data_IF_248392564562
#
_entry.id   IF_248392564562
#
_cell.length_a   1.000
_cell.length_b   1.000
_cell.length_c   1.000
_cell.angle_alpha   90.00
_cell.angle_beta   90.00
_cell.angle_gamma   90.00
#
_symmetry.space_group_name_H-M   'P 1'
#
loop_
_entity.id
_entity.type
_entity.pdbx_description
1 polymer ?
#
# COMPACT_ATOMS: atom_id res chain seq x y z
N UNK A 1 10.94 -6.88 12.39
CA UNK A 1 11.32 -5.36 12.79
C UNK A 1 10.07 -4.83 11.90
N UNK A 2 9.58 -5.23 10.65
CA UNK A 2 8.66 -4.99 9.86
C UNK A 2 8.10 -5.85 9.12
N UNK A 3 6.29 -6.01 8.71
CA UNK A 3 5.80 -6.66 8.52
C UNK A 3 4.85 -6.53 7.13
N UNK A 4 4.60 -6.56 6.21
CA UNK A 4 3.55 -6.02 4.80
C UNK A 4 2.73 -7.24 5.02
N UNK A 5 1.33 -6.61 5.14
CA UNK A 5 0.26 -7.38 5.52
C UNK A 5 -0.33 -7.06 3.74
N UNK A 6 -0.49 -8.87 3.24
CA UNK A 6 -1.14 -8.91 2.38
C UNK A 6 -2.46 -10.20 2.64
N UNK A 7 -3.62 -9.56 1.93
CA UNK A 7 -4.57 -10.37 2.56
C UNK A 7 -5.73 -11.16 0.79
N UNK A 8 -5.96 -12.37 1.12
CA UNK A 8 -6.24 -12.62 0.11
C UNK A 8 -7.82 -12.46 -0.68
N UNK A 9 -8.55 -12.18 0.74
CA UNK A 9 -9.38 -11.35 0.45
C UNK A 9 -9.55 -10.19 -0.56
N UNK A 10 -8.52 -9.25 0.15
CA UNK A 10 -8.40 -7.87 -0.70
C UNK A 10 -7.60 -8.09 -2.03
N UNK A 11 -7.06 -9.02 -2.66
CA UNK A 11 -6.55 -9.60 -3.87
C UNK A 11 -7.29 -9.79 -4.50
N UNK A 12 -8.20 -10.37 -4.45
CA UNK A 12 -9.72 -11.32 -4.75
C UNK A 12 -10.35 -9.95 -5.16
N UNK A 13 -10.15 -9.06 -4.14
CA UNK A 13 -11.54 -7.81 -4.72
C UNK A 13 -10.72 -6.73 -5.24
N UNK A 14 -9.82 -6.56 -5.24
CA UNK A 14 -9.27 -5.78 -6.32
C UNK A 14 -8.88 -6.61 -8.03
N UNK A 15 -8.44 -7.82 -8.23
CA UNK A 15 -8.53 -8.30 -9.15
C UNK A 15 -10.18 -8.33 -9.97
N UNK A 16 -11.16 -8.89 -8.81
CA UNK A 16 -12.56 -8.84 -9.63
C UNK A 16 -13.04 -7.53 -9.61
N UNK A 17 -13.20 -6.69 -8.85
CA UNK A 17 -14.06 -5.38 -9.15
C UNK A 17 -12.87 -4.63 -9.81
N UNK A 18 -11.63 -3.87 -9.31
CA UNK A 18 -10.80 -3.13 -9.61
C UNK A 18 -10.52 -3.74 -11.29
N UNK A 19 -10.08 -4.85 -11.57
CA UNK A 19 -9.10 -5.03 -12.87
C UNK A 19 -10.42 -5.81 -13.83
N UNK A 20 -11.38 -6.09 -13.27
CA UNK A 20 -12.53 -6.66 -14.09
C UNK A 20 -12.49 -7.59 -14.38
N UNK A 21 -11.22 -9.07 -13.69
CA UNK A 21 -11.48 -10.64 -13.83
C UNK A 21 -12.59 -11.39 -13.17
N UNK A 22 -13.58 -11.98 -14.27
CA UNK A 22 -14.73 -12.38 -13.74
C UNK A 22 -14.19 -13.67 -12.93
N UNK A 23 -12.95 -14.48 -13.52
CA UNK A 23 -12.40 -15.96 -12.61
C UNK A 23 -11.05 -15.73 -12.05
N UNK A 24 -10.73 -14.66 -11.19
CA UNK A 24 -9.36 -14.31 -10.58
C UNK A 24 -8.31 -16.19 -10.14
N UNK A 25 -7.53 -15.93 -10.69
CA UNK A 25 -6.88 -17.00 -10.23
C UNK A 25 -5.69 -16.72 -9.36
N UNK A 26 -4.88 -17.61 -8.94
CA UNK A 26 -3.74 -17.67 -8.23
C UNK A 26 -2.62 -17.02 -9.08
N UNK A 27 -2.43 -17.21 -10.70
CA UNK A 27 -1.44 -16.17 -11.23
C UNK A 27 -1.68 -14.99 -11.24
N UNK A 28 -3.24 -14.48 -10.94
CA UNK A 28 -3.50 -12.98 -10.49
C UNK A 28 -3.18 -12.69 -9.65
N UNK A 29 -3.35 -13.35 -7.97
CA UNK A 29 -2.89 -12.84 -7.23
C UNK A 29 -1.78 -12.42 -6.85
N UNK A 30 -0.97 -13.61 -7.28
CA UNK A 30 0.79 -13.55 -7.22
C UNK A 30 1.29 -12.40 -8.05
N UNK A 31 0.52 -11.71 -9.41
CA UNK A 31 1.03 -10.75 -9.99
C UNK A 31 0.84 -9.93 -9.10
N UNK A 32 0.14 -9.62 -8.32
CA UNK A 32 -0.34 -7.95 -7.74
C UNK A 32 0.32 -8.22 -6.41
N UNK A 33 1.49 -9.37 -5.62
CA UNK A 33 2.06 -9.20 -4.79
C UNK A 33 3.22 -9.07 -5.36
N UNK A 34 3.65 -9.86 -6.49
CA UNK A 34 5.12 -9.75 -7.03
C UNK A 34 5.30 -7.91 -7.50
N UNK A 35 4.71 -7.38 -7.75
CA UNK A 35 4.82 -5.58 -8.29
C UNK A 35 4.77 -4.88 -6.80
N UNK A 36 3.85 -5.25 -5.77
CA UNK A 36 4.04 -4.62 -4.78
C UNK A 36 5.57 -4.92 -3.98
N UNK A 37 6.09 -6.12 -4.25
CA UNK A 37 7.24 -7.05 -3.45
C UNK A 37 8.14 -6.30 -4.13
N UNK A 38 8.02 -5.85 -5.76
CA UNK A 38 9.14 -5.20 -6.47
C UNK A 38 8.96 -3.97 -5.95
N UNK A 39 8.01 -3.42 -5.70
CA UNK A 39 7.57 -1.57 -5.08
C UNK A 39 8.39 -1.74 -3.92
N UNK A 40 8.39 -1.88 -2.85
CA UNK A 40 8.56 -1.86 -1.49
C UNK A 40 10.23 -1.72 -1.74
N UNK A 41 11.23 -3.05 -2.46
CA UNK A 41 12.28 -3.35 -2.21
C UNK A 41 13.38 -2.27 -3.44
N UNK A 42 12.34 -0.98 -4.52
CA UNK A 42 12.55 -0.43 -5.19
C UNK A 42 14.58 0.06 -4.77
N UNK A 43 13.92 0.90 -3.89
CA UNK A 43 15.54 1.54 -3.37
C UNK A 43 16.82 0.67 -2.80
N UNK A 44 16.74 -0.80 -2.71
CA UNK A 44 17.42 -1.30 -2.44
C UNK A 44 18.08 -1.85 -3.42
N UNK A 45 17.76 -1.63 -4.40
CA UNK A 45 17.67 -2.32 -5.79
C UNK A 45 18.55 -1.54 -6.54
N UNK A 46 17.86 0.09 -6.52
CA UNK A 46 18.69 0.81 -7.85
C UNK A 46 18.50 1.79 -6.89
N UNK A 47 20.06 2.47 -7.40
CA UNK A 47 20.10 4.07 -7.10
C UNK A 47 18.74 4.81 -7.16
N UNK A 48 18.67 5.61 -6.24
CA UNK A 48 17.63 6.63 -6.17
C UNK A 48 18.28 7.93 -5.11
N UNK A 49 17.15 9.01 -5.31
CA UNK A 49 17.63 10.50 -4.94
C UNK A 49 17.42 9.76 -3.40
N UNK A 50 16.44 9.15 -2.91
CA UNK A 50 16.63 9.05 -1.43
C UNK A 50 17.13 7.51 -1.14
N UNK A 51 18.24 7.32 -1.14
CA UNK A 51 18.90 6.28 -1.01
C UNK A 51 18.55 5.67 0.54
N UNK A 52 17.47 5.35 0.98
CA UNK A 52 16.63 4.21 1.56
C UNK A 52 16.99 3.25 2.26
N UNK A 53 17.91 2.56 2.97
CA UNK A 53 18.11 1.25 3.47
C UNK A 53 17.07 0.66 3.82
N UNK A 54 16.61 -0.70 4.31
CA UNK A 54 15.58 -0.91 4.91
C UNK A 54 15.79 -0.83 6.47
N UNK A 55 16.66 -0.17 7.01
CA UNK A 55 16.87 -0.33 8.45
C UNK A 55 16.46 1.53 8.35
N UNK A 56 16.71 2.27 7.77
CA UNK A 56 15.88 3.57 7.83
C UNK A 56 14.12 3.51 7.43
N UNK A 57 13.87 2.52 6.15
CA UNK A 57 12.26 2.28 6.28
C UNK A 57 12.03 1.75 7.84
N UNK A 58 12.66 0.81 8.37
CA UNK A 58 12.34 0.79 9.82
C UNK A 58 11.90 2.11 10.63
N UNK A 59 13.04 2.29 10.78
CA UNK A 59 12.86 3.96 12.19
C UNK A 59 12.50 4.97 11.20
N UNK A 60 11.86 5.06 10.43
CA UNK A 60 10.78 6.03 9.60
C UNK A 60 9.48 5.42 10.56
N UNK A 61 9.34 4.12 9.74
CA UNK A 61 7.93 3.75 9.66
C UNK A 61 7.44 3.43 11.00
N UNK A 62 7.85 2.77 11.96
CA UNK A 62 8.04 1.89 13.43
C UNK A 62 8.16 2.93 14.63
N UNK A 63 6.76 3.65 14.85
CA UNK A 63 7.39 4.88 16.05
C UNK A 63 6.96 4.19 17.08
N UNK A 64 6.41 2.96 17.16
CA UNK A 64 6.41 1.85 18.24
C UNK A 64 6.97 0.54 18.05
N UNK A 65 7.50 -0.36 18.86
CA UNK A 65 8.10 -1.61 18.21
C UNK A 65 7.13 -2.70 18.03
N UNK A 66 5.98 -3.02 18.37
CA UNK A 66 4.95 -3.56 18.40
C UNK A 66 3.67 -2.93 17.20
N UNK A 67 4.00 -2.12 16.67
CA UNK A 67 3.02 -1.37 15.36
C UNK A 67 3.75 -1.15 14.28
N UNK A 68 4.37 -2.66 13.98
CA UNK A 68 5.21 -2.79 13.10
C UNK A 68 4.50 -3.75 11.46
N UNK A 69 3.42 -3.52 11.72
CA UNK A 69 2.47 -3.98 10.50
C UNK A 69 2.11 -3.00 9.56
N UNK A 70 1.87 -3.30 8.14
CA UNK A 70 1.76 -2.34 6.88
C UNK A 70 0.95 -2.44 6.73
N UNK A 71 -0.03 -1.69 6.21
CA UNK A 71 -0.93 -2.17 4.74
C UNK A 71 0.09 -1.42 3.85
N UNK A 72 -0.07 -2.47 2.34
CA UNK A 72 0.24 -2.13 1.27
C UNK A 72 -0.06 -1.60 -0.06
N UNK A 73 0.16 -0.82 -0.56
CA UNK A 73 -0.97 -0.77 -1.78
C UNK A 73 -0.27 -0.30 -3.65
N UNK A 74 -0.77 -0.26 -4.30
CA UNK A 74 -0.14 0.17 -5.72
C UNK A 74 -0.74 0.56 -6.53
N UNK A 75 -0.24 1.63 -6.78
CA UNK A 75 -1.06 2.12 -8.13
C UNK A 75 -0.29 2.21 -9.35
N UNK A 76 -0.49 2.12 -11.06
CA UNK A 76 -1.88 2.20 -11.55
C UNK A 76 -2.80 0.81 -11.17
N UNK A 77 -3.80 0.59 -10.96
CA UNK A 77 -4.48 -0.77 -11.14
C UNK A 77 -5.45 -0.50 -12.12
N UNK A 78 -5.38 -0.67 -13.40
CA UNK A 78 -5.99 -0.47 -14.06
C UNK A 78 -6.63 -2.17 -15.00
N UNK A 79 -8.10 -2.53 -15.09
CA UNK A 79 -8.54 -2.86 -15.90
C UNK A 79 -7.51 -3.19 -17.36
N UNK A 80 -7.27 -4.25 -18.37
CA UNK A 80 -6.80 -4.67 -19.86
C UNK A 80 -7.55 -3.67 -20.75
N UNK A 81 -9.00 -3.73 -20.56
CA UNK A 81 -9.72 -2.73 -21.45
C UNK A 81 -9.47 -1.39 -21.38
N UNK A 82 -9.07 -1.09 -20.03
CA UNK A 82 -9.61 0.98 -20.05
C UNK A 82 -7.99 0.84 -19.97
N UNK A 83 -6.55 0.81 -20.01
CA UNK A 83 -5.60 0.98 -20.10
C UNK A 83 -4.98 2.00 -21.19
N UNK A 84 -5.41 2.02 -22.09
CA UNK A 84 -5.47 2.87 -23.47
C UNK A 84 -6.24 4.19 -23.25
N UNK A 85 -7.18 3.95 -22.36
CA UNK A 85 -8.05 5.36 -22.18
C UNK A 85 -7.95 6.33 -20.94
N UNK A 86 -7.02 5.49 -20.04
CA UNK A 86 -6.93 5.86 -18.73
C UNK A 86 -5.09 7.01 -19.06
N UNK A 87 -4.85 8.27 -18.75
CA UNK A 87 -3.54 8.64 -18.16
C UNK A 87 -3.34 8.64 -17.19
N UNK A 88 -1.83 7.85 -17.19
CA UNK A 88 -1.29 7.90 -15.78
C UNK A 88 -0.50 9.19 -15.59
N UNK A 89 -0.98 9.58 -14.53
CA UNK A 89 -0.25 10.74 -14.01
C UNK A 89 -0.44 10.77 -12.69
N UNK A 90 0.92 11.99 -11.76
CA UNK A 90 1.43 11.60 -10.69
C UNK A 90 -0.59 11.90 -9.62
N UNK A 91 -1.30 12.79 -9.88
CA UNK A 91 -2.67 13.41 -9.37
C UNK A 91 -3.05 12.27 -9.10
N UNK A 92 -2.86 10.93 -10.54
CA UNK A 92 -4.20 10.02 -10.29
C UNK A 92 -3.74 8.96 -9.80
N UNK A 93 -1.89 8.38 -9.95
CA UNK A 93 -1.53 7.74 -8.93
C UNK A 93 -1.33 7.93 -7.80
N UNK A 94 -1.33 8.92 -6.80
CA UNK A 94 -1.67 9.87 -5.78
C UNK A 94 -3.07 9.53 -5.42
N UNK A 95 -3.97 9.77 -6.09
CA UNK A 95 -5.30 9.83 -5.42
C UNK A 95 -5.71 7.71 -5.53
N UNK A 96 -5.18 7.17 -6.64
CA UNK A 96 -5.37 5.93 -6.35
C UNK A 96 -4.85 5.04 -5.26
N UNK A 97 -3.57 5.64 -4.86
CA UNK A 97 -3.09 5.13 -3.50
C UNK A 97 -3.93 5.01 -2.30
N UNK A 98 -4.72 6.15 -2.01
CA UNK A 98 -4.85 6.59 -1.17
C UNK A 98 -6.74 5.98 -1.22
N UNK A 99 -7.28 5.37 -2.36
CA UNK A 99 -8.70 4.55 -2.30
C UNK A 99 -8.36 3.36 -1.22
N UNK A 100 -9.26 2.97 -0.73
CA UNK A 100 -9.62 1.55 0.06
C UNK A 100 -9.46 0.62 -0.69
N UNK A 101 -9.71 0.61 -2.24
CA UNK A 101 -10.12 -0.54 -3.25
C UNK A 101 -8.57 -0.36 -3.08
N UNK A 102 -7.59 -0.15 -3.83
CA UNK A 102 -6.36 -0.82 -4.33
C UNK A 102 -5.68 -0.94 -3.01
N UNK A 103 -6.21 -1.09 -1.77
CA UNK A 103 -5.41 -1.99 -0.57
C UNK A 103 -5.44 -3.03 -0.55
N UNK A 104 -4.01 -3.92 -0.28
CA UNK A 104 -3.92 -5.76 -0.71
C UNK A 104 -4.19 -5.64 1.12
N UNK A 105 -4.38 -5.04 2.13
CA UNK A 105 -5.06 -5.79 3.54
C UNK A 105 -6.26 -5.19 3.19
N UNK A 106 -7.30 -6.18 3.81
CA UNK A 106 -8.57 -5.45 3.90
C UNK A 106 -9.07 -5.18 5.02
N UNK A 107 -9.10 -4.18 5.29
CA UNK A 107 -8.93 -3.04 5.96
C UNK A 107 -9.28 -1.23 5.00
N UNK A 108 -10.48 -1.05 5.89
CA UNK A 108 -10.81 1.16 5.33
C UNK A 108 -9.74 1.33 5.78
N UNK A 109 -8.89 2.30 5.05
CA UNK A 109 -7.68 3.24 6.00
C UNK A 109 -8.74 4.48 6.34
N UNK A 110 -9.98 4.62 6.08
CA UNK A 110 -10.40 5.35 6.97
C UNK A 110 -11.76 5.32 8.21
N UNK A 111 -11.28 4.16 8.68
CA UNK A 111 -11.58 3.65 9.94
C UNK A 111 -10.89 3.46 11.09
N UNK A 112 -9.70 4.12 10.54
CA UNK A 112 -8.38 4.48 11.62
C UNK A 112 -7.81 5.98 11.16
N UNK A 113 -6.21 5.99 11.54
CA UNK A 113 -5.62 6.98 10.78
C UNK A 113 -4.15 6.82 11.04
N UNK A 114 -3.57 7.17 10.13
CA UNK A 114 -2.40 6.82 9.50
C UNK A 114 -1.32 7.73 10.51
N UNK A 115 -0.85 6.64 10.84
CA UNK A 115 0.63 6.83 11.99
C UNK A 115 1.85 7.68 11.16
N UNK A 116 2.43 6.80 9.78
CA UNK A 116 3.33 6.78 8.55
C UNK A 116 2.82 6.36 7.82
N UNK A 117 2.85 7.13 6.49
CA UNK A 117 3.07 7.01 5.26
C UNK A 117 4.04 6.60 4.28
N UNK A 118 4.79 5.92 3.37
CA UNK A 118 5.57 5.81 2.37
C UNK A 118 4.84 5.52 1.25
N UNK A 119 5.46 6.95 0.18
CA UNK A 119 4.97 6.67 -1.20
C UNK A 119 6.38 6.47 -1.85
N UNK A 120 6.28 5.39 -2.75
CA UNK A 120 7.64 4.83 -3.66
C UNK A 120 7.20 4.98 -4.54
N UNK A 121 7.42 5.93 -5.53
CA UNK A 121 7.38 6.32 -6.98
C UNK A 121 8.52 5.96 -7.93
N UNK A 122 8.05 5.42 -9.24
CA UNK A 122 9.02 4.80 -9.89
C UNK A 122 8.69 4.83 -11.66
N UNK A 123 9.72 5.42 -12.24
CA UNK A 123 9.69 5.78 -13.79
C UNK A 123 9.95 7.82 -13.83
N UNK A 124 9.46 8.26 -14.76
CA UNK A 124 9.88 10.20 -15.08
C UNK A 124 8.68 10.46 -14.64
N UNK A 125 8.97 11.00 -13.34
CA UNK A 125 8.38 12.07 -12.07
C UNK A 125 8.82 13.75 -11.86
N UNK A 126 8.15 14.15 -11.66
CA UNK A 126 8.54 15.44 -11.18
C UNK A 126 8.48 15.17 -9.63
N UNK A 127 9.29 15.38 -8.82
CA UNK A 127 9.93 15.37 -7.51
C UNK A 127 8.83 16.29 -6.64
N UNK A 128 8.97 17.54 -7.20
CA UNK A 128 8.28 18.74 -7.04
C UNK A 128 6.61 18.34 -7.29
N UNK A 129 6.40 17.80 -7.91
CA UNK A 129 4.83 17.36 -8.74
C UNK A 129 4.02 16.31 -7.25
N UNK A 130 4.90 15.40 -7.13
CA UNK A 130 5.15 14.27 -6.44
C UNK A 130 4.63 15.17 -4.73
N UNK A 131 5.56 16.00 -4.21
CA UNK A 131 5.44 16.43 -2.89
C UNK A 131 4.06 17.33 -3.08
N UNK A 132 3.74 18.28 -4.16
CA UNK A 132 2.55 19.01 -4.05
C UNK A 132 1.18 18.24 -3.60
N UNK A 133 1.43 16.93 -4.13
CA UNK A 133 -0.10 16.64 -4.25
C UNK A 133 0.16 15.80 -3.16
N UNK A 134 0.95 15.29 -2.83
CA UNK A 134 1.31 14.80 -1.44
C UNK A 134 0.48 15.03 -0.26
N UNK A 135 1.28 17.03 -0.25
CA UNK A 135 1.18 17.71 0.47
C UNK A 135 -0.68 18.21 0.51
N UNK A 136 -0.86 18.12 -0.67
CA UNK A 136 -2.81 18.50 -1.09
C UNK A 136 -3.15 17.47 -0.59
N UNK A 137 -3.23 16.23 -0.39
CA UNK A 137 -4.05 14.79 -0.39
C UNK A 137 -4.25 14.98 1.56
N UNK A 138 -2.73 15.13 1.99
CA UNK A 138 -2.70 15.23 3.67
C UNK A 138 -3.11 16.35 4.22
N UNK A 139 -3.30 17.63 3.42
CA UNK A 139 -4.06 18.80 3.88
C UNK A 139 -5.57 18.83 3.95
N UNK A 140 -6.13 17.80 2.91
CA UNK A 140 -7.39 18.18 2.37
C UNK A 140 -7.81 16.42 3.51
N UNK A 141 -6.62 15.52 3.87
CA UNK A 141 -7.61 14.56 4.41
C UNK A 141 -6.89 14.67 6.16
N UNK A 142 -6.44 15.76 6.95
CA UNK A 142 -5.72 16.06 7.85
C UNK A 142 -6.64 14.83 8.50
N UNK A 143 -7.65 14.62 9.33
CA UNK A 143 -8.06 14.37 10.20
C UNK A 143 -8.19 12.42 10.04
N UNK A 144 -7.25 11.76 8.80
CA UNK A 144 -7.07 10.85 8.52
C UNK A 144 -5.65 10.07 8.68
N UNK A 145 -4.57 11.67 9.20
CA UNK A 145 -3.26 11.54 9.62
C UNK A 145 -3.43 12.13 11.04
N UNK A 146 -2.48 11.83 11.81
CA UNK A 146 -1.84 11.56 13.36
C UNK A 146 -1.14 12.99 13.31
N UNK A 147 -1.63 13.89 14.38
CA UNK A 147 -1.35 15.64 14.27
C UNK A 147 0.14 15.83 14.93
N UNK A 148 0.42 14.63 16.08
CA UNK A 148 1.64 14.42 17.07
C UNK A 148 2.86 13.74 16.31
N UNK A 149 2.80 13.11 15.22
CA UNK A 149 3.93 12.50 14.38
C UNK A 149 3.88 13.39 13.30
N UNK A 150 5.06 14.74 13.57
CA UNK A 150 5.49 15.80 12.39
C UNK A 150 6.29 15.04 11.39
N UNK A 151 5.71 15.76 10.09
CA UNK A 151 5.94 14.85 8.55
C UNK A 151 6.26 13.68 8.56
N UNK A 152 4.90 12.75 8.57
CA UNK A 152 4.45 11.69 8.40
C UNK A 152 3.97 11.24 7.32
N UNK A 153 4.38 11.55 6.33
CA UNK A 153 4.36 11.22 4.99
C UNK A 153 5.94 11.36 4.61
N UNK A 154 6.27 10.50 3.67
CA UNK A 154 7.19 10.17 3.18
C UNK A 154 6.94 9.70 2.06
N UNK A 155 8.29 10.78 1.00
CA UNK A 155 8.12 10.33 -0.42
C UNK A 155 9.70 9.41 -0.64
N UNK A 156 9.36 8.96 -1.99
CA UNK A 156 10.87 8.02 -2.43
C UNK A 156 10.77 8.09 -4.25
N UNK A 157 11.47 7.95 -4.65
CA UNK A 157 11.89 8.22 -6.24
C UNK A 157 12.95 7.18 -6.70
N UNK A 158 12.72 6.46 -7.61
CA UNK A 158 13.51 5.99 -9.07
C UNK A 158 13.36 6.40 -9.75
N UNK A 159 14.14 6.59 -10.62
CA UNK A 159 13.76 6.90 -12.48
C UNK A 159 13.26 5.28 -13.25
N UNK A 160 13.80 4.49 -12.40
CA UNK A 160 14.03 3.08 -13.03
C UNK A 160 12.52 2.31 -12.72
N UNK A 161 11.25 2.67 -14.09
CA UNK A 161 9.97 2.21 -14.38
C UNK A 161 9.87 0.71 -14.19
N UNK A 162 8.92 -0.07 -13.23
CA UNK A 162 8.75 -1.41 -13.70
C UNK A 162 8.37 -1.56 -15.21
N UNK A 163 8.45 -3.05 -15.29
CA UNK A 163 8.25 -3.51 -17.20
C UNK A 163 7.33 -3.25 -17.76
N UNK A 164 5.85 -3.35 -16.87
CA UNK A 164 4.37 -2.97 -16.96
C UNK A 164 3.93 -1.48 -17.24
N UNK A 165 4.54 -0.94 -16.81
CA UNK A 165 4.47 0.82 -16.62
C UNK A 165 5.21 1.66 -16.69
N UNK A 166 4.96 2.80 -17.32
CA UNK A 166 5.83 3.88 -17.51
C UNK A 166 6.25 4.80 -16.35
N UNK A 167 4.95 4.64 -15.07
CA UNK A 167 5.18 5.11 -13.87
C UNK A 167 4.61 4.29 -12.90
N UNK A 168 4.72 4.02 -11.51
CA UNK A 168 3.94 3.62 -10.89
C UNK A 168 4.15 4.39 -9.54
N UNK A 169 3.25 4.08 -8.17
CA UNK A 169 4.01 4.39 -7.10
C UNK A 169 3.53 3.05 -6.10
N UNK A 170 4.55 2.88 -5.21
CA UNK A 170 4.21 1.40 -4.09
C UNK A 170 3.93 2.56 -3.05
N UNK A 171 2.45 1.97 -2.12
CA UNK A 171 2.88 2.77 -0.94
C UNK A 171 2.93 1.72 -0.05
N UNK A 172 2.82 1.97 1.07
CA UNK A 172 3.32 1.56 2.74
C UNK A 172 2.91 2.46 3.37
N UNK A 173 1.84 1.99 4.29
CA UNK A 173 1.18 2.09 5.42
C UNK A 173 0.97 1.87 6.55
N UNK A 174 1.78 2.72 7.79
CA UNK A 174 1.11 2.66 9.22
C UNK A 174 0.01 3.42 9.57
N UNK A 175 -1.34 2.05 9.48
CA UNK A 175 -2.22 2.60 9.93
C UNK A 175 -3.09 1.62 11.12
N UNK A 176 -3.75 2.57 11.65
CA UNK A 176 -4.54 1.98 12.93
C UNK A 176 -6.04 1.06 12.43
N UNK A 177 -5.80 1.44 11.38
CA UNK A 177 -7.05 0.24 10.55
C UNK A 177 -6.63 -1.02 10.70
N UNK A 178 -5.39 -1.20 10.24
CA UNK A 178 -4.94 -2.59 10.73
C UNK A 178 -5.44 -3.30 11.65
N UNK A 179 -5.91 -3.10 12.29
CA UNK A 179 -6.55 -3.77 13.71
C UNK A 179 -7.96 -4.32 13.22
N UNK A 180 -8.81 -4.31 12.36
CA UNK A 180 -9.56 -4.37 11.19
C UNK A 180 -9.47 -6.11 10.65
N UNK A 181 -8.19 -6.28 10.55
CA UNK A 181 -6.97 -7.48 9.45
C UNK A 181 -7.24 -8.10 11.31
N UNK A 182 -6.93 -7.73 11.97
CA UNK A 182 -6.46 -8.61 13.87
C UNK A 182 -7.85 -9.16 14.16
N UNK A 183 -9.02 -8.55 14.30
CA UNK A 183 -10.04 -8.99 14.66
C UNK A 183 -10.86 -10.06 14.22
N UNK A 184 -10.90 -9.86 12.60
CA UNK A 184 -11.59 -10.63 11.79
C UNK A 184 -10.46 -12.10 11.62
N UNK A 185 -9.41 -12.36 12.24
CA UNK A 185 -8.74 -13.12 12.61
C UNK A 185 -9.16 -13.56 13.87
N UNK A 186 -8.78 -13.23 15.03
CA UNK A 186 -9.22 -12.87 16.21
C UNK A 186 -10.45 -13.78 16.26
N UNK A 187 -11.70 -13.24 15.82
CA UNK A 187 -12.85 -13.51 15.55
C UNK A 187 -13.37 -15.39 15.28
N UNK A 188 -12.07 -15.48 13.82
CA UNK A 188 -12.37 -16.88 13.30
C UNK A 188 -11.67 -17.76 14.34
N UNK A 189 -10.67 -17.67 15.43
CA UNK A 189 -9.93 -17.96 15.75
C UNK A 189 -10.68 -18.67 17.05
N UNK A 190 -11.46 -17.59 18.12
CA UNK A 190 -11.94 -17.65 19.03
C UNK A 190 -13.31 -18.51 18.85
N UNK A 191 -13.97 -18.49 17.40
CA UNK A 191 -15.15 -19.45 17.27
C UNK A 191 -14.51 -20.96 16.83
N UNK A 192 -13.38 -21.20 16.30
CA UNK A 192 -12.48 -22.45 16.38
C UNK A 192 -11.98 -23.36 17.78
N UNK A 193 -11.63 -21.56 18.61
CA UNK A 193 -11.28 -22.24 20.21
C UNK A 193 -12.26 -22.80 20.68
N UNK A 194 -13.00 -21.86 20.64
CA UNK A 194 -14.15 -22.15 21.92
C UNK A 194 -15.06 -23.61 21.96
N UNK A 195 -14.78 -24.28 20.54
CA UNK A 195 -15.44 -25.35 19.88
C UNK A 195 -14.36 -26.96 20.27
N UNK A 196 -13.11 -26.15 20.59
CA UNK A 196 -11.70 -27.57 20.79
C UNK A 196 -11.73 -27.98 19.19
N UNK A 197 -11.91 -27.23 18.26
CA UNK A 197 -11.87 -27.90 16.85
C UNK A 197 -10.12 -27.79 16.67
N UNK A 198 -9.83 -28.99 16.47
CA UNK A 198 -8.54 -29.29 15.59
C UNK A 198 -7.08 -29.07 16.76
N UNK A 199 -7.58 -29.38 18.19
CA UNK A 199 -6.90 -29.05 19.49
C UNK A 199 -6.13 -30.29 19.57
N UNK A 200 -6.69 -31.88 18.87
CA UNK A 200 -5.82 -33.08 19.56
C UNK A 200 -4.39 -33.16 18.32
#
# INVERSE_FOLDING_TARGET
>A
DETFCIDNEALYDICFRTLKLATPTYGDLNHLVSIVMSGITTCLRFPGQLNSDLRKLAVNMVPFPRLHFFMVGFAPLTARGSQQYRAITVPELTSQMFDAKNMMAASDPRHGRYLIVAAYFRGKVSMKEVEENMLSVQSKNSNYFVEWIPNNVQTAHCDIAPRAHKMSVTFIGNSTAIQDLFKRVADQFTAMFRRKAFLH
#
